data_IF_653458134372
#
_entry.id   IF_653458134372
#
_cell.length_a   1.000
_cell.length_b   1.000
_cell.length_c   1.000
_cell.angle_alpha   90.00
_cell.angle_beta   90.00
_cell.angle_gamma   90.00
#
_symmetry.space_group_name_H-M   'P 1'
#
loop_
_entity.id
_entity.type
_entity.pdbx_description
1 polymer ?
#
# COMPACT_ATOMS: atom_id res chain seq x y z
N UNK A 1 -4.11 -1.75 28.77
CA UNK A 1 -4.74 -2.45 27.81
C UNK A 1 -5.14 -4.10 28.71
N UNK A 2 -5.74 -4.52 27.18
CA UNK A 2 -6.03 -6.42 27.46
C UNK A 2 -5.37 -6.84 27.42
N UNK A 3 -3.95 -6.75 26.36
CA UNK A 3 -2.89 -7.65 25.80
C UNK A 3 -2.00 -6.93 25.98
N UNK A 4 -0.77 -7.23 26.91
CA UNK A 4 0.52 -6.53 27.01
C UNK A 4 1.07 -6.13 25.24
N UNK A 5 1.30 -5.44 25.44
CA UNK A 5 2.50 -4.92 23.67
C UNK A 5 3.72 -4.24 24.01
N UNK A 6 4.65 -4.72 23.70
CA UNK A 6 5.85 -3.69 23.86
C UNK A 6 6.02 -2.51 23.27
N UNK A 7 6.65 -1.55 23.18
CA UNK A 7 6.29 -0.22 22.44
C UNK A 7 7.09 -0.62 21.03
N UNK A 8 7.95 -1.26 20.88
CA UNK A 8 8.50 -1.58 19.54
C UNK A 8 7.63 -2.35 18.74
N UNK A 9 7.05 -3.09 19.37
CA UNK A 9 6.24 -4.26 18.88
C UNK A 9 4.58 -3.47 18.41
N UNK A 10 4.37 -2.00 19.43
CA UNK A 10 3.12 -1.79 19.04
C UNK A 10 3.32 -0.72 18.30
N UNK A 11 4.49 0.12 17.61
CA UNK A 11 4.68 0.95 16.47
C UNK A 11 4.65 -0.30 15.04
N UNK A 12 5.38 -0.89 14.95
CA UNK A 12 5.23 -2.10 14.34
C UNK A 12 3.60 -2.49 13.65
N UNK A 13 2.91 -2.90 14.52
CA UNK A 13 1.80 -2.90 14.47
C UNK A 13 0.68 -2.01 13.65
N UNK A 14 0.95 -0.86 14.27
CA UNK A 14 0.45 0.32 14.00
C UNK A 14 0.73 0.67 12.54
N UNK A 15 2.02 0.11 12.00
CA UNK A 15 2.65 0.29 10.33
C UNK A 15 1.71 -0.36 9.68
N UNK A 16 1.37 -1.80 10.00
CA UNK A 16 0.83 -2.84 9.53
C UNK A 16 -0.97 -2.07 9.20
N UNK A 17 -1.23 -1.53 10.48
CA UNK A 17 -2.73 -1.22 10.41
C UNK A 17 -3.11 -0.04 9.07
N UNK A 18 -1.70 0.77 9.66
CA UNK A 18 -2.07 1.99 8.50
C UNK A 18 -1.66 1.64 7.23
N UNK A 19 -1.29 0.57 6.55
CA UNK A 19 -1.36 0.16 5.58
C UNK A 19 -2.48 -0.69 5.26
N UNK A 20 -2.95 -1.78 6.09
CA UNK A 20 -5.02 -2.07 5.86
C UNK A 20 -5.29 -1.30 5.64
N UNK A 21 -5.06 0.32 5.91
CA UNK A 21 -6.37 1.15 6.11
C UNK A 21 -6.24 1.80 5.02
N UNK A 22 -5.14 2.60 4.35
CA UNK A 22 -4.36 3.84 3.96
C UNK A 22 -3.76 2.98 2.39
N UNK A 23 -3.65 1.75 2.17
CA UNK A 23 -2.78 1.01 1.21
C UNK A 23 -1.18 1.83 1.47
N UNK A 24 -0.55 1.87 -0.05
CA UNK A 24 0.83 2.56 0.29
C UNK A 24 1.19 3.82 0.69
N UNK A 25 2.02 4.17 1.26
CA UNK A 25 2.34 5.56 1.58
C UNK A 25 2.80 6.12 0.23
N UNK A 26 1.93 7.34 0.25
CA UNK A 26 2.07 8.75 -0.97
C UNK A 26 2.46 9.68 -0.45
N UNK A 27 3.75 10.65 -0.74
CA UNK A 27 4.18 12.03 -0.01
C UNK A 27 3.14 13.11 -0.28
N UNK A 28 2.42 12.73 -1.52
CA UNK A 28 1.33 13.41 -2.35
C UNK A 28 0.53 13.85 -1.49
N UNK A 29 -0.27 12.68 -1.11
CA UNK A 29 -1.43 12.84 -0.57
C UNK A 29 -1.25 12.46 1.09
N UNK A 30 -0.33 11.59 1.73
CA UNK A 30 -0.70 11.44 2.94
C UNK A 30 0.33 12.33 3.95
N UNK A 31 0.07 13.79 3.77
CA UNK A 31 0.74 14.93 4.74
C UNK A 31 1.03 14.59 6.33
N UNK A 32 1.52 15.37 6.64
CA UNK A 32 2.18 15.58 8.27
C UNK A 32 0.55 15.67 8.98
N UNK A 33 0.21 14.50 9.98
CA UNK A 33 -0.69 14.92 10.78
C UNK A 33 -1.86 13.66 9.66
N UNK A 34 -1.83 12.71 9.27
CA UNK A 34 -2.75 12.01 8.12
C UNK A 34 -2.92 10.96 9.03
N UNK A 35 -2.25 11.01 10.23
CA UNK A 35 -2.65 9.45 11.46
C UNK A 35 -3.47 10.31 12.94
N UNK A 36 -3.52 11.51 12.72
CA UNK A 36 -4.40 12.38 13.81
C UNK A 36 -5.52 11.65 14.18
N UNK A 37 -6.35 10.88 13.42
CA UNK A 37 -7.79 10.74 14.04
C UNK A 37 -7.67 9.47 14.80
N UNK A 38 -6.34 8.58 14.36
CA UNK A 38 -5.64 7.29 14.30
C UNK A 38 -5.72 6.79 15.64
N UNK A 39 -6.61 5.49 16.43
CA UNK A 39 -5.90 4.94 17.78
C UNK A 39 -4.83 3.68 17.59
N UNK A 40 -3.43 4.40 17.18
CA UNK A 40 -2.37 2.98 16.71
C UNK A 40 -1.72 2.84 17.95
N UNK A 41 -1.71 3.26 18.72
CA UNK A 41 -0.42 2.77 19.88
C UNK A 41 -1.65 2.63 21.42
N UNK A 42 -1.55 1.66 21.99
CA UNK A 42 -1.89 1.72 23.47
C UNK A 42 -1.41 2.75 24.13
N UNK A 43 -2.07 3.15 25.67
CA UNK A 43 -2.18 4.54 26.26
C UNK A 43 -0.76 4.76 27.11
N UNK A 44 -0.70 3.32 27.76
CA UNK A 44 0.64 2.79 28.45
C UNK A 44 2.10 3.10 27.45
N UNK A 45 1.64 2.79 25.98
CA UNK A 45 2.89 2.99 25.59
C UNK A 45 2.90 4.89 25.20
N UNK A 46 1.77 5.25 24.85
CA UNK A 46 2.37 7.10 25.12
C UNK A 46 2.54 7.99 26.05
N UNK A 47 2.31 7.05 27.16
CA UNK A 47 2.18 7.43 28.29
C UNK A 47 3.87 7.37 28.98
N UNK A 48 4.42 6.23 28.45
CA UNK A 48 5.55 6.26 29.31
C UNK A 48 6.99 6.76 28.63
N UNK A 49 6.61 7.32 27.65
CA UNK A 49 7.56 7.60 26.58
C UNK A 49 7.58 9.67 26.18
N UNK A 50 8.23 10.09 26.55
CA UNK A 50 8.34 11.55 26.52
C UNK A 50 8.47 11.78 25.09
N UNK A 51 7.88 11.30 24.07
CA UNK A 51 7.54 11.65 22.77
C UNK A 51 5.96 12.41 22.08
N UNK A 52 5.93 13.67 21.58
CA UNK A 52 4.94 14.02 20.97
C UNK A 52 4.05 12.81 20.40
N UNK A 53 2.63 13.50 20.07
CA UNK A 53 2.11 12.68 19.11
C UNK A 53 2.43 12.61 17.60
N UNK A 54 2.91 13.56 16.85
CA UNK A 54 3.59 14.23 15.65
C UNK A 54 5.29 12.91 15.96
N UNK A 55 5.90 12.63 17.48
CA UNK A 55 7.05 12.02 17.02
C UNK A 55 6.61 10.28 16.68
N UNK A 56 5.71 10.17 17.58
CA UNK A 56 4.40 8.68 17.18
C UNK A 56 4.24 8.76 15.90
N UNK A 57 3.75 9.56 14.68
CA UNK A 57 3.19 9.24 13.86
C UNK A 57 4.60 9.73 13.01
N UNK A 58 5.69 10.48 13.04
CA UNK A 58 6.47 9.84 12.25
C UNK A 58 7.48 8.61 12.38
N UNK A 59 7.42 7.79 13.26
CA UNK A 59 7.97 6.55 13.85
C UNK A 59 6.99 5.58 13.00
N UNK A 60 5.31 5.64 12.95
CA UNK A 60 5.20 4.34 12.47
C UNK A 60 5.05 4.78 11.38
N UNK A 61 5.15 6.34 10.61
CA UNK A 61 5.24 6.85 9.08
C UNK A 61 6.83 5.79 8.18
N UNK A 62 7.79 6.09 9.20
CA UNK A 62 9.03 5.29 8.90
C UNK A 62 8.64 3.57 8.22
N UNK A 63 8.07 3.24 9.15
CA UNK A 63 8.06 1.72 8.71
C UNK A 63 6.60 1.66 7.48
N UNK A 64 5.57 2.47 7.88
CA UNK A 64 4.61 2.29 6.76
C UNK A 64 4.86 2.67 5.31
N UNK A 65 6.34 3.26 4.81
CA UNK A 65 6.54 3.37 3.60
C UNK A 65 7.71 2.18 3.34
N UNK A 66 7.84 1.61 4.48
CA UNK A 66 8.69 0.22 3.85
C UNK A 66 7.78 -1.11 3.17
N UNK A 67 6.27 -1.23 3.93
CA UNK A 67 5.26 -1.73 3.52
C UNK A 67 4.47 -1.63 1.99
N UNK A 68 5.58 -0.59 1.43
CA UNK A 68 5.18 -0.36 -0.30
C UNK A 68 4.89 -1.86 -0.79
N UNK A 69 3.90 -1.75 -1.48
CA UNK A 69 3.38 -2.97 -2.27
C UNK A 69 2.76 -4.10 -1.64
N UNK A 70 2.43 -3.92 -0.16
CA UNK A 70 1.85 -4.95 0.34
C UNK A 70 0.38 -4.68 0.35
N UNK A 71 -0.24 -5.96 -0.09
CA UNK A 71 -1.69 -5.65 -0.09
C UNK A 71 -2.56 -5.87 1.19
N UNK A 72 -3.42 -5.49 1.38
CA UNK A 72 -4.03 -5.19 2.57
C UNK A 72 -4.34 -6.38 3.57
N UNK A 73 -4.57 -7.17 2.72
CA UNK A 73 -5.27 -8.48 3.15
C UNK A 73 -3.58 -9.31 3.60
N UNK A 74 -2.50 -9.35 3.30
CA UNK A 74 -1.36 -9.65 3.74
C UNK A 74 -0.77 -8.64 5.10
N UNK A 75 -0.99 -7.26 4.79
CA UNK A 75 -0.50 -6.49 5.75
C UNK A 75 -1.41 -7.20 7.03
N UNK A 76 -3.11 -7.28 7.00
CA UNK A 76 -3.49 -7.43 8.36
C UNK A 76 -3.00 -9.00 8.86
N UNK A 77 -2.27 -9.88 7.66
CA UNK A 77 -2.07 -10.98 8.10
C UNK A 77 -0.64 -10.89 9.20
N UNK A 78 0.07 -9.77 8.67
CA UNK A 78 0.86 -9.59 9.09
C UNK A 78 1.50 -9.16 10.53
N UNK A 79 0.17 -8.32 10.41
CA UNK A 79 -0.29 -7.52 11.50
C UNK A 79 -0.28 -9.09 12.64
N UNK A 80 -1.79 -9.57 12.50
CA UNK A 80 -1.81 -10.93 13.02
C UNK A 80 -0.98 -12.32 13.26
N UNK A 81 0.24 -12.45 12.42
CA UNK A 81 1.50 -13.07 12.69
C UNK A 81 2.43 -12.43 14.14
N UNK A 82 1.90 -10.92 14.16
CA UNK A 82 3.14 -10.50 15.16
C UNK A 82 2.35 -10.58 16.37
N UNK A 83 1.12 -10.15 16.84
CA UNK A 83 0.46 -10.22 17.39
C UNK A 83 -0.16 -11.51 18.02
N UNK A 84 -0.34 -12.79 17.59
CA UNK A 84 -0.15 -14.22 17.65
C UNK A 84 0.92 -14.46 19.03
N UNK A 85 2.17 -14.12 18.85
CA UNK A 85 3.39 -14.22 19.64
C UNK A 85 3.32 -13.08 21.26
N UNK A 86 2.79 -12.25 21.06
CA UNK A 86 2.71 -11.51 22.52
C UNK A 86 2.25 -12.75 22.96
N UNK A 87 2.59 -12.72 24.58
CA UNK A 87 2.38 -13.47 25.89
C UNK A 87 0.47 -13.85 26.47
N UNK A 88 0.48 -12.56 26.26
CA UNK A 88 -1.08 -12.64 26.38
C UNK A 88 -2.42 -12.43 25.51
N UNK A 89 -1.76 -13.09 24.33
CA UNK A 89 -2.64 -13.50 23.38
C UNK A 89 -3.31 -13.97 23.26
N UNK A 90 -4.77 -14.11 22.94
CA UNK A 90 -5.85 -15.30 23.15
C UNK A 90 -5.52 -15.99 24.24
N UNK A 91 -5.17 -15.84 25.27
CA UNK A 91 -5.67 -16.63 26.59
C UNK A 91 -6.85 -15.69 27.38
N UNK A 92 -7.63 -16.59 27.81
CA UNK A 92 -8.87 -15.90 28.98
C UNK A 92 -8.29 -16.42 30.04
N UNK A 93 -8.83 -15.27 31.00
CA UNK A 93 -7.70 -15.92 32.30
C UNK A 93 -8.71 -15.53 33.49
N UNK A 94 -8.58 -16.21 34.39
CA UNK A 94 -9.84 -16.40 35.37
C UNK A 94 -8.76 -16.51 36.92
N UNK A 95 -9.50 -15.89 38.07
CA UNK A 95 -8.59 -15.53 39.70
C UNK A 95 -9.21 -17.34 39.79
N UNK A 96 -8.25 -17.94 40.15
CA UNK A 96 -8.63 -18.97 40.89
C UNK A 96 -7.52 -18.93 42.37
N UNK A 97 -8.34 -19.88 43.09
CA UNK A 97 -7.07 -20.05 44.16
C UNK A 97 -6.51 -21.66 44.45
N UNK A 98 -5.10 -21.97 44.35
CA UNK A 98 -4.93 -23.10 44.67
C UNK A 98 -5.61 -23.88 46.38
N UNK A 99 -5.06 -25.45 46.75
CA UNK A 99 -5.12 -25.84 48.10
C UNK A 99 -5.17 -25.11 49.18
N UNK A 100 -3.50 -24.51 49.01
CA UNK A 100 -3.35 -23.23 50.48
C UNK A 100 -3.69 -22.24 50.42
N UNK A 101 -5.01 -21.86 49.45
CA UNK A 101 -5.87 -21.00 49.46
C UNK A 101 -4.83 -19.43 48.81
N UNK A 102 -3.60 -19.48 47.99
CA UNK A 102 -2.95 -18.54 46.90
C UNK A 102 -3.60 -17.91 45.96
N UNK A 103 -3.75 -16.61 45.88
CA UNK A 103 -4.29 -16.48 44.50
C UNK A 103 -3.37 -16.34 43.34
N UNK A 104 -4.19 -17.07 42.36
CA UNK A 104 -3.39 -17.25 41.26
C UNK A 104 -4.16 -16.71 40.19
N UNK A 105 -4.01 -17.04 38.29
CA UNK A 105 -4.66 -16.81 37.65
C UNK A 105 -4.17 -17.95 36.49
N UNK A 106 -5.42 -18.52 36.24
CA UNK A 106 -5.55 -19.72 35.54
C UNK A 106 -5.80 -18.98 33.83
N UNK A 107 -5.00 -19.22 32.84
CA UNK A 107 -4.99 -18.95 31.61
C UNK A 107 -5.43 -20.33 31.07
N UNK A 108 -6.57 -19.74 30.31
CA UNK A 108 -7.35 -20.67 29.05
C UNK A 108 -6.86 -20.42 27.20
N UNK A 109 -5.81 -20.99 26.81
CA UNK A 109 -5.75 -20.90 25.18
C UNK A 109 -5.65 -21.63 24.34
N UNK A 110 -5.79 -21.88 23.37
CA UNK A 110 -5.58 -22.85 22.10
C UNK A 110 -5.00 -23.73 22.73
N UNK A 111 -3.53 -23.55 22.74
CA UNK A 111 -2.23 -24.82 23.48
C UNK A 111 -2.93 -25.36 24.50
N UNK A 112 -2.89 -25.10 25.51
CA UNK A 112 -3.57 -26.14 26.96
C UNK A 112 -4.12 -25.01 27.89
N UNK A 113 -3.20 -25.44 29.34
CA UNK A 113 -3.84 -24.43 30.27
C UNK A 113 -2.60 -24.00 31.11
N UNK A 114 -2.75 -22.73 31.79
CA UNK A 114 -1.75 -22.31 31.91
C UNK A 114 -1.94 -21.69 33.78
N UNK A 115 -0.70 -21.50 34.45
CA UNK A 115 -1.07 -21.12 36.21
C UNK A 115 -0.06 -20.10 36.18
N UNK A 116 -0.86 -18.97 36.49
CA UNK A 116 0.14 -17.61 36.81
C UNK A 116 0.16 -17.01 38.37
N UNK A 117 0.90 -16.74 38.65
CA UNK A 117 0.99 -15.93 39.97
C UNK A 117 0.20 -14.70 39.38
N UNK A 118 0.02 -14.23 40.86
CA UNK A 118 -1.13 -13.11 40.81
C UNK A 118 -0.74 -11.54 40.36
N UNK A 119 0.36 -11.40 40.40
CA UNK A 119 1.00 -10.34 40.59
C UNK A 119 1.55 -10.26 38.79
N UNK A 120 1.92 -11.28 38.08
CA UNK A 120 2.13 -11.36 36.71
C UNK A 120 1.47 -12.51 35.89
N UNK A 121 0.93 -11.55 34.79
CA UNK A 121 0.22 -12.83 33.69
C UNK A 121 0.90 -12.83 32.52
N UNK A 122 2.09 -12.34 32.25
CA UNK A 122 3.12 -12.46 31.22
C UNK A 122 3.73 -13.88 31.18
N UNK A 123 4.08 -14.51 32.60
CA UNK A 123 4.90 -15.32 32.24
C UNK A 123 4.45 -16.52 33.65
N UNK A 124 4.33 -17.80 32.78
CA UNK A 124 3.47 -19.07 33.47
C UNK A 124 4.41 -19.42 34.25
N UNK A 125 4.17 -20.17 35.32
CA UNK A 125 4.51 -20.69 36.16
C UNK A 125 4.66 -22.76 36.20
N UNK A 126 3.00 -22.67 35.48
CA UNK A 126 2.71 -24.01 35.56
C UNK A 126 1.93 -24.52 34.28
N UNK A 127 2.68 -25.57 33.17
CA UNK A 127 1.88 -25.46 31.64
C UNK A 127 0.94 -26.97 31.40
N UNK A 128 -0.28 -26.93 31.01
CA UNK A 128 -0.86 -28.58 30.96
C UNK A 128 -1.00 -28.36 29.66
N UNK A 129 0.06 -28.75 28.22
CA UNK A 129 -0.46 -28.87 27.33
C UNK A 129 -1.75 -29.69 27.27
N UNK A 130 -2.96 -29.41 26.26
CA UNK A 130 -3.89 -30.09 25.77
C UNK A 130 -3.79 -32.18 25.45
N UNK A 131 -2.67 -32.28 25.05
CA UNK A 131 -1.92 -33.03 24.97
C UNK A 131 -1.78 -34.51 26.20
N UNK A 132 -1.58 -33.28 27.56
CA UNK A 132 -1.20 -34.18 28.84
C UNK A 132 -2.39 -34.05 29.40
N UNK A 133 -4.32 -33.92 29.11
CA UNK A 133 -4.99 -33.56 29.69
C UNK A 133 -5.83 -34.65 29.20
N UNK A 134 -6.47 -35.60 30.33
CA UNK A 134 -7.16 -36.86 30.09
C UNK A 134 -8.86 -36.55 30.41
N UNK A 135 -9.11 -35.75 31.69
CA UNK A 135 -10.10 -35.25 31.65
C UNK A 135 -10.34 -34.23 32.91
N UNK A 136 -11.13 -33.25 32.50
CA UNK A 136 -11.51 -31.77 32.81
C UNK A 136 -13.00 -31.51 34.20
N UNK A 137 -13.03 -31.53 35.09
CA UNK A 137 -14.30 -31.90 36.07
C UNK A 137 -14.42 -30.96 37.02
N UNK A 138 -15.59 -30.51 37.38
CA UNK A 138 -15.54 -29.96 38.83
C UNK A 138 -16.79 -29.89 39.63
N UNK A 139 -17.18 -29.47 40.95
CA UNK A 139 -17.77 -29.68 41.84
C UNK A 139 -17.77 -28.90 42.53
N UNK A 140 -18.94 -27.74 42.27
CA UNK A 140 -19.10 -26.58 43.12
C UNK A 140 -17.97 -25.50 42.64
N UNK A 141 -17.23 -25.24 43.74
CA UNK A 141 -15.74 -24.51 43.41
C UNK A 141 -14.92 -25.10 43.47
N UNK A 142 -14.41 -26.66 43.37
CA UNK A 142 -14.15 -27.20 43.40
C UNK A 142 -13.35 -27.57 41.65
N UNK A 143 -12.37 -27.32 41.04
CA UNK A 143 -11.89 -27.93 39.79
C UNK A 143 -10.87 -28.94 39.86
N UNK A 144 -10.93 -29.69 38.53
CA UNK A 144 -10.30 -30.81 39.05
C UNK A 144 -9.67 -31.35 37.38
N UNK A 145 -8.44 -31.23 37.25
CA UNK A 145 -7.46 -31.53 36.13
C UNK A 145 -6.79 -32.92 36.09
N UNK A 146 -6.81 -33.67 35.30
CA UNK A 146 -6.71 -35.14 35.41
C UNK A 146 -5.21 -35.19 34.62
N UNK A 147 -4.49 -35.25 34.54
CA UNK A 147 -3.48 -35.58 33.46
C UNK A 147 -3.61 -37.21 33.13
N UNK A 148 -3.21 -36.93 31.77
CA UNK A 148 -2.70 -38.47 31.05
C UNK A 148 -2.05 -39.76 31.42
N UNK A 149 -1.09 -39.05 32.24
CA UNK A 149 -0.06 -40.40 33.29
C UNK A 149 -0.84 -40.53 34.03
N UNK A 150 -1.37 -41.23 34.54
CA UNK A 150 -1.63 -42.25 35.88
C UNK A 150 -1.19 -42.06 37.03
N UNK A 151 0.31 -41.60 36.95
CA UNK A 151 1.34 -41.62 38.43
C UNK A 151 1.00 -40.22 38.61
N UNK A 152 1.32 -39.16 38.15
CA UNK A 152 0.84 -37.72 38.06
C UNK A 152 -0.21 -37.79 38.83
N UNK A 153 -0.12 -36.32 40.34
CA UNK A 153 -1.26 -36.13 40.81
C UNK A 153 -2.30 -35.39 40.08
N UNK A 154 -3.61 -35.67 40.08
CA UNK A 154 -4.91 -34.54 39.70
C UNK A 154 -4.45 -33.04 40.61
N UNK A 155 -4.48 -32.43 39.48
CA UNK A 155 -4.07 -30.92 39.79
C UNK A 155 -5.93 -30.51 39.83
N UNK A 156 -5.73 -29.28 41.01
CA UNK A 156 -7.13 -28.96 42.04
C UNK A 156 -6.92 -27.61 42.20
N UNK A 157 -7.69 -26.92 41.71
CA UNK A 157 -8.09 -24.94 42.01
C UNK A 157 -9.39 -25.02 42.47
N UNK A 158 -9.62 -24.02 42.84
CA UNK A 158 -11.16 -23.08 43.53
C UNK A 158 -11.12 -22.23 42.83
N UNK A 159 -12.14 -22.02 42.48
CA UNK A 159 -12.71 -20.74 41.33
C UNK A 159 -13.80 -20.33 42.51
N UNK A 160 -13.69 -18.77 42.84
CA UNK A 160 -14.93 -17.75 43.28
C UNK A 160 -16.20 -18.40 43.20
N UNK A 161 -16.74 -18.47 42.25
CA UNK A 161 -18.15 -18.45 41.49
C UNK A 161 -18.29 -19.73 41.11
N UNK A 162 -19.51 -21.00 40.95
CA UNK A 162 -19.87 -22.07 40.30
C UNK A 162 -20.02 -21.21 38.80
N UNK A 163 -20.40 -20.23 38.20
CA UNK A 163 -20.78 -19.89 37.22
C UNK A 163 -19.51 -19.95 36.77
N UNK A 164 -18.15 -19.11 37.17
CA UNK A 164 -16.54 -19.40 36.32
C UNK A 164 -16.69 -20.60 36.47
N UNK A 165 -16.62 -21.71 37.08
CA UNK A 165 -16.50 -22.75 36.75
C UNK A 165 -16.88 -23.83 35.42
N UNK A 166 -18.21 -23.29 35.30
CA UNK A 166 -18.53 -23.43 34.21
C UNK A 166 -18.32 -22.76 32.90
N UNK A 167 -18.14 -21.11 33.05
CA UNK A 167 -17.43 -20.99 31.62
C UNK A 167 -15.63 -21.40 31.51
N UNK A 168 -15.49 -21.63 32.41
CA UNK A 168 -13.70 -22.37 32.52
C UNK A 168 -13.89 -23.75 31.53
N UNK A 169 -14.61 -24.81 31.94
CA UNK A 169 -15.36 -25.93 31.68
C UNK A 169 -15.65 -25.69 29.96
N UNK A 170 -16.67 -25.22 29.67
CA UNK A 170 -16.68 -24.53 28.10
C UNK A 170 -15.55 -24.45 27.20
N UNK A 171 -14.74 -23.31 27.82
CA UNK A 171 -13.51 -22.92 27.27
C UNK A 171 -12.40 -23.92 26.94
N UNK A 172 -12.12 -24.97 28.21
CA UNK A 172 -11.47 -26.31 27.89
C UNK A 172 -11.81 -27.20 26.83
N UNK A 173 -13.25 -27.48 26.64
CA UNK A 173 -13.90 -28.43 25.54
C UNK A 173 -13.98 -27.78 24.20
N UNK A 174 -13.87 -26.61 24.34
CA UNK A 174 -14.18 -26.02 23.10
C UNK A 174 -12.50 -26.00 22.61
N UNK A 175 -11.90 -25.48 23.27
CA UNK A 175 -10.43 -25.31 22.80
C UNK A 175 -9.98 -26.87 22.58
N UNK A 176 -9.76 -27.35 23.86
CA UNK A 176 -9.31 -29.24 23.44
C UNK A 176 -9.68 -29.72 22.40
N UNK A 177 -11.18 -29.34 21.71
CA UNK A 177 -11.96 -30.23 20.75
C UNK A 177 -11.29 -29.67 19.53
N UNK A 178 -10.81 -28.13 19.18
CA UNK A 178 -10.03 -27.61 18.27
C UNK A 178 -8.66 -28.12 17.85
N UNK A 179 -8.02 -28.40 19.08
CA UNK A 179 -6.54 -28.85 19.21
C UNK A 179 -6.34 -29.83 19.10
N UNK A 180 -7.72 -30.72 18.97
CA UNK A 180 -7.51 -32.39 18.57
C UNK A 180 -8.16 -32.26 16.98
N UNK A 181 -8.86 -31.79 16.78
CA UNK A 181 -9.17 -30.92 15.31
C UNK A 181 -7.78 -30.80 14.28
N UNK A 182 -7.17 -29.87 14.65
CA UNK A 182 -5.90 -29.13 13.53
C UNK A 182 -4.84 -30.57 14.03
N UNK A 183 -5.09 -31.88 14.48
CA UNK A 183 -3.94 -32.55 14.28
C UNK A 183 -4.08 -33.93 13.47
N UNK A 184 -5.54 -33.64 13.14
CA UNK A 184 -5.80 -34.98 12.18
C UNK A 184 -5.67 -33.83 10.94
N UNK A 185 -5.84 -34.88 10.03
CA UNK A 185 -5.75 -34.13 8.10
C UNK A 185 -7.28 -33.32 8.27
N UNK A 186 -7.32 -32.13 7.53
CA UNK A 186 -8.11 -31.36 7.05
C UNK A 186 -9.51 -32.42 6.58
N UNK A 187 -10.56 -31.78 6.76
CA UNK A 187 -11.74 -31.99 6.25
C UNK A 187 -12.09 -31.88 4.91
N UNK A 188 -12.43 -32.66 4.25
CA UNK A 188 -12.93 -32.23 2.76
C UNK A 188 -13.56 -31.15 2.53
N UNK A 189 -14.25 -30.79 3.00
CA UNK A 189 -14.89 -29.35 3.71
C UNK A 189 -14.12 -27.87 3.53
N UNK A 190 -12.88 -28.41 4.96
CA UNK A 190 -11.51 -27.47 4.87
C UNK A 190 -10.47 -27.19 3.81
N UNK A 191 -10.56 -28.67 2.67
CA UNK A 191 -9.30 -28.58 1.92
C UNK A 191 -9.97 -27.99 0.50
N UNK A 192 -11.21 -27.90 0.45
CA UNK A 192 -12.25 -26.90 -1.04
C UNK A 192 -12.12 -25.55 -0.33
N UNK A 193 -12.86 -25.05 0.87
CA UNK A 193 -12.28 -23.64 1.49
C UNK A 193 -11.41 -23.56 1.17
N UNK A 194 -9.78 -24.16 1.44
CA UNK A 194 -8.81 -23.70 1.11
C UNK A 194 -8.58 -23.33 -0.44
N UNK A 195 -8.59 -24.55 -1.44
CA UNK A 195 -8.63 -24.43 -2.49
C UNK A 195 -9.52 -22.96 -3.35
N UNK A 196 -10.58 -22.52 -2.92
CA UNK A 196 -11.29 -21.77 -2.88
C UNK A 196 -10.84 -20.56 -2.79
N UNK A 197 -10.16 -20.38 -1.12
CA UNK A 197 -9.53 -19.16 -0.92
C UNK A 197 -8.37 -18.94 -1.64
N UNK A 198 -7.66 -19.83 -2.58
CA UNK A 198 -6.24 -19.75 -2.82
C UNK A 198 -6.42 -19.18 -4.62
N UNK A 199 -7.56 -19.68 -5.20
CA UNK A 199 -8.20 -19.49 -6.38
C UNK A 199 -8.55 -17.94 -6.56
N UNK A 200 -9.35 -17.64 -5.50
CA UNK A 200 -9.92 -15.98 -5.09
C UNK A 200 -8.44 -15.05 -4.70
N UNK A 201 -7.76 -15.66 -4.22
CA UNK A 201 -6.64 -14.55 -3.71
C UNK A 201 -5.95 -14.72 -5.25
N UNK A 202 -5.84 -15.55 -5.96
CA UNK A 202 -4.76 -15.42 -7.15
C UNK A 202 -5.99 -14.49 -8.35
N UNK A 203 -7.26 -14.58 -8.31
CA UNK A 203 -7.99 -13.65 -9.18
C UNK A 203 -8.09 -12.18 -8.63
N UNK A 204 -8.02 -12.26 -7.66
CA UNK A 204 -7.35 -10.70 -7.10
C UNK A 204 -6.15 -9.86 -7.01
N UNK A 205 -4.98 -11.21 -7.01
CA UNK A 205 -3.37 -10.15 -7.30
C UNK A 205 -3.95 -10.19 -9.09
N UNK A 206 -3.88 -11.14 -9.90
CA UNK A 206 -4.26 -10.94 -11.33
C UNK A 206 -4.64 -9.51 -11.93
N UNK A 207 -6.33 -9.62 -10.87
CA UNK A 207 -7.04 -8.63 -11.43
C UNK A 207 -6.18 -7.00 -11.19
N UNK A 208 -5.04 -7.05 -9.69
CA UNK A 208 -4.63 -6.16 -9.52
C UNK A 208 -3.34 -5.78 -10.32
N UNK A 209 -2.85 -6.75 -10.89
CA UNK A 209 -1.75 -6.88 -11.99
C UNK A 209 -2.28 -5.72 -13.67
N UNK A 210 -3.40 -6.41 -13.96
CA UNK A 210 -4.21 -6.18 -15.12
C UNK A 210 -4.60 -4.61 -14.77
N UNK A 211 -5.20 -4.03 -13.68
CA UNK A 211 -5.33 -2.84 -13.64
C UNK A 211 -4.16 -1.76 -12.96
N UNK A 212 -3.17 -2.12 -12.65
CA UNK A 212 -1.54 -1.41 -12.71
C UNK A 212 -1.05 -1.47 -14.00
N UNK A 213 -0.83 -2.62 -14.97
CA UNK A 213 -1.09 -2.63 -16.63
C UNK A 213 -1.87 -1.13 -17.29
N UNK A 214 -3.19 -1.35 -17.06
CA UNK A 214 -4.46 -0.26 -17.73
C UNK A 214 -3.59 1.09 -17.53
N UNK A 215 -3.27 1.12 -16.25
CA UNK A 215 -2.88 2.85 -15.65
C UNK A 215 -1.81 2.79 -16.52
N UNK A 216 -0.73 2.32 -16.77
CA UNK A 216 0.44 2.39 -17.84
C UNK A 216 0.02 2.79 -18.81
N UNK A 217 -0.95 1.72 -19.61
CA UNK A 217 -1.60 1.86 -20.91
C UNK A 217 -2.10 3.48 -21.56
N UNK A 218 -2.73 3.62 -20.48
CA UNK A 218 -3.47 5.20 -20.16
C UNK A 218 -2.81 6.13 -20.35
N UNK A 219 -1.75 5.87 -19.32
CA UNK A 219 -0.51 6.93 -19.52
C UNK A 219 0.26 7.27 -20.79
N UNK A 220 0.57 5.77 -21.16
CA UNK A 220 1.39 5.66 -22.36
C UNK A 220 0.48 6.29 -23.25
N UNK A 221 -0.73 6.30 -23.96
CA UNK A 221 -1.70 6.64 -24.51
C UNK A 221 -2.12 7.83 -24.71
N UNK A 222 -1.96 8.79 -23.11
CA UNK A 222 -2.10 10.41 -23.03
C UNK A 222 -1.08 10.90 -23.51
N UNK A 223 0.13 9.90 -23.42
CA UNK A 223 1.63 10.99 -23.37
C UNK A 223 1.83 10.86 -25.35
N UNK A 224 1.34 9.64 -25.86
CA UNK A 224 1.53 9.67 -26.97
C UNK A 224 0.45 10.69 -28.31
N UNK A 225 -0.52 10.94 -27.33
CA UNK A 225 -1.32 11.35 -27.70
C UNK A 225 -1.07 13.17 -27.76
N UNK A 226 -0.51 13.76 -26.38
CA UNK A 226 0.22 14.83 -26.41
C UNK A 226 1.05 15.02 -27.84
N UNK A 227 1.80 13.96 -27.98
CA UNK A 227 2.93 14.12 -29.24
C UNK A 227 2.39 14.22 -30.02
N UNK A 228 1.35 13.51 -30.32
CA UNK A 228 0.88 13.75 -31.56
C UNK A 228 0.05 15.17 -32.28
N UNK A 229 -0.54 15.69 -31.30
CA UNK A 229 -1.50 17.07 -31.31
C UNK A 229 0.25 18.21 -31.42
N UNK A 230 1.46 18.20 -30.78
CA UNK A 230 2.21 18.75 -31.07
C UNK A 230 2.72 18.81 -32.60
N UNK A 231 2.83 17.34 -32.53
CA UNK A 231 3.56 17.41 -34.53
C UNK A 231 2.37 17.74 -35.49
N UNK A 232 1.12 17.62 -35.11
CA UNK A 232 -0.03 18.46 -35.85
C UNK A 232 -0.10 19.79 -35.76
N UNK A 233 0.08 20.49 -34.62
CA UNK A 233 0.41 21.69 -34.56
C UNK A 233 1.98 22.39 -35.28
N UNK A 234 3.30 21.87 -34.90
CA UNK A 234 3.80 22.23 -35.89
C UNK A 234 4.05 22.18 -37.06
N UNK A 235 3.29 21.09 -37.98
CA UNK A 235 2.90 20.60 -39.15
C UNK A 235 2.07 21.96 -39.57
N UNK A 236 1.13 22.11 -39.14
CA UNK A 236 0.63 23.35 -39.44
C UNK A 236 0.96 24.78 -39.65
N UNK A 237 2.19 24.96 -38.71
CA UNK A 237 2.54 26.38 -38.37
C UNK A 237 3.63 25.93 -39.86
N UNK A 238 4.22 25.29 -39.92
CA UNK A 238 5.20 24.85 -41.58
C UNK A 238 4.78 24.75 -42.81
N UNK A 239 3.14 24.66 -42.94
CA UNK A 239 2.15 24.73 -44.02
C UNK A 239 1.93 26.17 -44.13
N UNK A 240 1.79 27.26 -42.96
CA UNK A 240 1.23 28.39 -43.08
C UNK A 240 2.30 29.49 -43.62
N UNK A 241 4.19 28.81 -43.15
CA UNK A 241 4.75 29.62 -43.62
C UNK A 241 5.23 29.69 -44.47
N UNK A 242 5.43 27.97 -45.25
CA UNK A 242 5.50 27.40 -46.80
C UNK A 242 4.33 28.19 -48.03
N UNK A 243 2.97 28.71 -47.46
CA UNK A 243 1.92 28.90 -48.23
C UNK A 243 2.23 30.51 -48.24
N UNK A 244 2.69 31.29 -46.62
CA UNK A 244 3.33 32.48 -47.30
C UNK A 244 4.46 33.15 -47.88
N UNK A 245 5.80 31.87 -47.31
CA UNK A 245 6.68 31.73 -48.55
C UNK A 245 6.42 32.12 -49.91
N UNK A 246 5.86 30.88 -50.07
CA UNK A 246 5.12 30.87 -51.63
C UNK A 246 4.58 32.21 -52.28
N UNK A 247 3.79 32.69 -51.51
CA UNK A 247 2.78 33.70 -52.11
C UNK A 247 4.33 35.04 -52.42
N UNK A 248 5.05 35.26 -51.61
CA UNK A 248 6.16 36.40 -51.15
C UNK A 248 7.03 35.98 -52.40
N UNK A 249 7.40 34.31 -52.85
CA UNK A 249 7.98 34.31 -54.03
C UNK A 249 7.11 34.70 -55.26
N UNK A 250 6.29 34.44 -55.39
CA UNK A 250 5.34 35.10 -56.44
C UNK A 250 5.33 36.22 -56.84
N UNK A 251 4.83 36.72 -55.71
CA UNK A 251 4.98 38.35 -55.92
C UNK A 251 6.51 38.89 -56.46
N UNK A 252 7.91 38.55 -55.87
CA UNK A 252 9.20 38.91 -56.40
C UNK A 252 9.34 38.49 -57.23
N UNK A 253 8.97 37.42 -57.94
CA UNK A 253 9.17 37.10 -59.19
C UNK A 253 8.39 37.33 -60.31
N UNK A 254 7.35 38.18 -60.18
CA UNK A 254 5.96 39.03 -60.42
C UNK A 254 7.31 40.04 -61.03
N UNK A 255 8.10 41.07 -59.60
CA UNK A 255 8.34 42.19 -59.78
C UNK A 255 9.73 42.41 -60.15
N UNK A 256 10.43 41.05 -60.50
CA UNK A 256 11.73 40.54 -61.71
C UNK A 256 11.56 40.71 -62.89
N UNK A 257 10.11 40.07 -63.58
CA UNK A 257 9.63 40.49 -64.16
C UNK A 257 9.20 41.40 -64.96
N UNK A 258 8.53 42.60 -64.10
CA UNK A 258 8.63 43.68 -64.15
C UNK A 258 9.76 44.56 -64.48
N UNK A 259 10.73 44.31 -63.52
CA UNK A 259 11.56 45.14 -63.96
C UNK A 259 12.53 44.76 -65.38
N UNK A 260 12.41 43.54 -65.35
CA UNK A 260 13.11 43.88 -66.73
C UNK A 260 12.85 43.61 -67.90
N UNK A 261 11.20 43.87 -67.83
CA UNK A 261 10.77 44.80 -69.15
C UNK A 261 11.13 45.80 -68.86
N UNK A 262 10.78 46.50 -67.98
CA UNK A 262 11.34 48.15 -67.96
C UNK A 262 13.02 48.26 -68.30
N UNK A 263 13.90 47.24 -68.05
CA UNK A 263 15.20 47.34 -68.51
C UNK A 263 15.32 47.33 -69.99
N UNK A 264 14.62 46.64 -70.29
CA UNK A 264 14.18 45.83 -72.29
C UNK A 264 14.57 46.87 -72.38
N UNK A 265 13.19 48.09 -71.80
CA UNK A 265 12.57 49.16 -73.14
C UNK A 265 13.78 50.36 -72.58
N UNK A 266 14.46 50.30 -71.21
CA UNK A 266 15.06 51.61 -71.45
C UNK A 266 16.44 50.85 -72.11
N UNK A 267 16.82 50.13 -72.55
CA UNK A 267 18.20 49.92 -73.45
C UNK A 267 17.47 50.16 -74.79
N UNK A 268 16.24 49.73 -74.84
CA UNK A 268 15.82 50.26 -76.73
C UNK A 268 15.82 51.31 -76.51
N UNK A 269 15.46 52.58 -75.47
CA UNK A 269 15.16 54.05 -75.70
C UNK A 269 16.76 54.24 -76.21
N UNK A 270 17.68 53.88 -75.01
CA UNK A 270 18.89 54.14 -75.11
C UNK A 270 19.49 54.01 -76.23
N UNK A 271 19.36 52.95 -77.11
CA UNK A 271 19.70 52.72 -78.12
C UNK A 271 19.15 53.20 -79.34
N UNK A 272 17.60 53.72 -79.29
CA UNK A 272 17.52 54.57 -79.90
C UNK A 272 17.82 56.34 -80.05
N UNK A 273 18.38 56.50 -78.64
CA UNK A 273 18.87 57.97 -78.72
C UNK A 273 20.23 58.08 -79.02
N UNK A 274 21.54 56.76 -78.77
CA UNK A 274 22.51 56.82 -79.69
C UNK A 274 22.49 56.95 -81.26
N UNK A 275 21.65 56.45 -81.66
CA UNK A 275 21.67 56.30 -83.06
C UNK A 275 21.08 57.70 -83.29
N UNK A 276 20.17 58.33 -83.02
CA UNK A 276 19.68 59.63 -82.70
C UNK A 276 20.82 60.78 -82.84
N UNK A 277 21.75 60.62 -81.91
CA UNK A 277 23.01 61.62 -81.42
C UNK A 277 24.00 60.91 -82.55
N UNK A 278 24.25 59.80 -83.56
CA UNK A 278 24.96 59.24 -84.33
C UNK A 278 24.37 60.26 -85.35
N UNK A 279 23.51 60.10 -85.79
CA UNK A 279 22.90 61.29 -86.62
C UNK A 279 23.13 62.64 -86.67
N UNK A 280 23.06 63.32 -85.43
CA UNK A 280 23.68 64.51 -85.41
C UNK A 280 25.12 64.75 -85.47
N UNK A 281 25.56 63.71 -84.99
CA UNK A 281 27.06 63.95 -84.75
C UNK A 281 27.06 64.09 -86.08
N UNK A 282 26.16 63.09 -87.54
CA UNK A 282 26.88 62.38 -88.96
C UNK A 282 27.04 64.16 -89.21
N UNK A 283 25.27 65.20 -88.88
CA UNK A 283 24.86 66.06 -89.57
C UNK A 283 25.65 67.51 -88.93
N UNK A 284 26.11 67.51 -88.02
CA UNK A 284 27.45 68.44 -87.59
C UNK A 284 28.45 68.41 -88.03
N UNK A 285 29.04 67.37 -88.14
CA UNK A 285 30.30 66.95 -89.00
C UNK A 285 30.02 67.22 -90.28
N UNK A 286 28.77 67.36 -91.14
CA UNK A 286 28.58 68.19 -92.41
C UNK A 286 28.45 69.55 -92.54
N UNK A 287 28.09 70.51 -91.56
CA UNK A 287 28.19 71.59 -91.53
C UNK A 287 29.50 72.44 -91.02
N UNK A 288 30.20 71.58 -90.65
CA UNK A 288 31.47 71.95 -90.04
C UNK A 288 33.00 71.92 -91.35
N UNK A 289 32.85 71.15 -92.40
CA UNK A 289 33.36 71.27 -93.31
C UNK A 289 32.98 71.79 -94.45
#
# INVERSE_FOLDING_TARGET
DEVYCPPETAVLLGSYAVQAKFGDYNKEIHKSGYLNSERLLPQRVLEQHKLSRDQWEERIEVWHTEHRGMLKEDAMLEYLKIAQDLEMYGINYFEIKNKKGSDLWLGVDALGLNIYEHNDKLTPKIGFPWSEIRNISFNDKKFVIKPIDKKAPDFVFYAPRLRINKRILQLCMGNHELYMRRRKPDTIEVQQMKAQAKEEEQMIREKEELMIRLREYEEQTKRAEKELSEQIRKAKELEEERRSAQVEAERLEAERLSALRAKEELERQSAAQMKSQEQLATELAEYTA
#
